data_IF_487601312922
#
_entry.id   IF_487601312922
#
_cell.length_a   1.000
_cell.length_b   1.000
_cell.length_c   1.000
_cell.angle_alpha   90.00
_cell.angle_beta   90.00
_cell.angle_gamma   90.00
#
_symmetry.space_group_name_H-M   'P 1'
#
loop_
_entity.id
_entity.type
_entity.pdbx_description
1 polymer ?
#
# COMPACT_ATOMS: atom_id res chain seq x y z
N UNK A 1 6.94 -9.77 9.06
CA UNK A 1 7.70 -9.15 10.61
C UNK A 1 8.47 -7.80 10.66
N UNK A 2 9.41 -8.06 9.04
CA UNK A 2 10.28 -7.29 9.07
C UNK A 2 10.38 -5.75 8.98
N UNK A 3 9.14 -5.52 8.61
CA UNK A 3 8.76 -3.55 8.41
C UNK A 3 7.45 -3.54 9.02
N UNK A 4 6.45 -4.22 9.11
CA UNK A 4 5.09 -3.58 9.89
C UNK A 4 4.98 -3.99 11.12
N UNK A 5 5.72 -5.01 11.83
CA UNK A 5 5.50 -4.91 13.41
C UNK A 5 6.06 -4.07 13.97
N UNK A 6 7.45 -3.45 13.44
CA UNK A 6 8.54 -2.52 14.19
C UNK A 6 7.05 -0.78 13.86
N UNK A 7 6.40 -0.81 12.87
CA UNK A 7 5.70 0.05 13.57
C UNK A 7 4.37 -0.03 14.16
N UNK A 8 3.73 -1.22 14.04
CA UNK A 8 2.53 -1.48 14.95
C UNK A 8 2.80 -1.15 16.53
N UNK A 9 4.11 -1.93 16.49
CA UNK A 9 4.55 -1.80 18.14
C UNK A 9 4.82 -0.07 19.00
N UNK A 10 4.94 0.46 17.76
CA UNK A 10 6.06 1.32 18.45
C UNK A 10 5.57 2.41 19.52
N UNK A 11 4.60 2.53 19.88
CA UNK A 11 3.59 3.46 21.05
C UNK A 11 3.12 2.60 22.10
N UNK A 12 2.74 0.86 21.97
CA UNK A 12 2.10 -0.10 22.42
C UNK A 12 2.37 -0.40 23.80
N UNK A 13 3.96 -0.54 23.75
CA UNK A 13 4.91 -1.16 24.71
C UNK A 13 5.88 -0.26 25.31
N UNK A 14 6.90 -0.44 26.42
CA UNK A 14 7.93 0.53 26.73
C UNK A 14 8.79 0.48 26.15
N UNK A 15 9.20 1.65 26.21
CA UNK A 15 10.86 1.56 25.28
C UNK A 15 11.57 0.90 24.98
N UNK A 16 11.95 -0.30 26.45
CA UNK A 16 13.06 -1.11 26.01
C UNK A 16 12.45 -2.48 25.17
N UNK A 17 11.41 -2.69 25.23
CA UNK A 17 10.78 -3.74 24.73
C UNK A 17 10.65 -3.45 23.49
N UNK A 18 10.32 -2.12 22.85
CA UNK A 18 9.84 -2.18 21.75
C UNK A 18 11.43 -2.15 21.03
N UNK A 19 12.47 -1.60 21.72
CA UNK A 19 14.00 -1.44 21.09
C UNK A 19 14.04 -2.83 20.68
N UNK A 20 14.02 -3.95 21.89
CA UNK A 20 14.52 -5.24 21.63
C UNK A 20 13.53 -6.45 20.09
N UNK A 21 12.73 -5.59 20.15
CA UNK A 21 11.72 -6.42 19.29
C UNK A 21 11.88 -5.86 17.79
N UNK A 22 12.04 -4.59 17.96
CA UNK A 22 12.73 -3.91 16.78
C UNK A 22 13.95 -4.39 16.32
N UNK A 23 15.35 -4.59 16.92
CA UNK A 23 16.46 -5.31 16.90
C UNK A 23 16.42 -6.63 16.22
N UNK A 24 15.32 -7.01 16.89
CA UNK A 24 14.41 -8.40 16.41
C UNK A 24 14.46 -8.33 15.10
N UNK A 25 13.30 -7.88 14.76
CA UNK A 25 13.00 -7.59 13.58
C UNK A 25 14.17 -7.42 12.52
N UNK A 26 14.82 -6.45 12.65
CA UNK A 26 16.24 -6.00 11.93
C UNK A 26 16.98 -7.04 11.84
N UNK A 27 17.27 -8.04 12.13
CA UNK A 27 17.80 -9.34 12.25
C UNK A 27 17.23 -9.97 10.90
N UNK A 28 15.47 -10.06 11.10
CA UNK A 28 15.24 -10.85 9.78
C UNK A 28 15.25 -10.02 8.59
N UNK A 29 14.97 -8.57 8.76
CA UNK A 29 15.21 -7.57 7.62
C UNK A 29 16.63 -8.11 6.36
N UNK A 30 17.90 -7.66 7.36
CA UNK A 30 19.24 -7.75 7.41
C UNK A 30 19.27 -9.46 6.47
N UNK A 31 18.91 -10.41 7.03
CA UNK A 31 19.00 -11.81 6.70
C UNK A 31 17.93 -12.08 4.93
N UNK A 32 17.31 -11.04 5.22
CA UNK A 32 16.23 -12.03 3.86
C UNK A 32 16.96 -10.89 2.97
N UNK A 33 17.37 -9.75 3.01
CA UNK A 33 18.30 -9.04 2.00
C UNK A 33 18.23 -9.34 0.83
N UNK A 34 17.80 -9.04 -0.49
CA UNK A 34 18.00 -9.36 -1.84
C UNK A 34 19.59 -10.04 -2.17
N UNK A 35 20.70 -9.78 -1.66
CA UNK A 35 22.13 -9.75 -1.38
C UNK A 35 22.68 -10.06 -0.09
N UNK A 36 23.78 -10.61 0.07
CA UNK A 36 24.35 -10.18 1.53
C UNK A 36 26.21 -10.65 1.61
N UNK A 37 26.53 -9.92 2.43
CA UNK A 37 28.03 -9.48 2.18
C UNK A 37 28.35 -10.62 3.72
N UNK A 38 28.96 -11.00 3.10
CA UNK A 38 30.06 -12.38 4.71
C UNK A 38 30.33 -11.13 6.09
N UNK A 39 30.56 -10.05 5.42
CA UNK A 39 30.83 -9.22 6.92
C UNK A 39 30.35 -8.70 7.47
N UNK A 40 29.11 -8.76 6.98
CA UNK A 40 27.79 -8.14 7.06
C UNK A 40 27.03 -9.34 8.06
N UNK A 41 27.25 -10.39 7.77
CA UNK A 41 26.73 -11.55 8.18
C UNK A 41 27.44 -11.88 9.91
N UNK A 42 28.80 -11.51 9.37
CA UNK A 42 29.38 -11.91 11.12
C UNK A 42 28.80 -11.09 12.02
N UNK A 43 28.63 -9.96 11.53
CA UNK A 43 27.76 -8.43 12.48
C UNK A 43 27.09 -8.90 13.27
N UNK A 44 26.18 -9.54 11.78
CA UNK A 44 24.70 -10.27 11.91
C UNK A 44 24.25 -11.32 13.15
N UNK A 45 25.89 -12.06 13.14
CA UNK A 45 25.77 -13.64 14.53
C UNK A 45 25.95 -12.97 15.15
N UNK A 46 26.56 -11.36 15.80
CA UNK A 46 27.01 -11.03 17.15
C UNK A 46 25.44 -10.84 17.38
N UNK A 47 24.85 -9.74 16.83
CA UNK A 47 24.13 -9.24 17.52
C UNK A 47 22.43 -10.04 17.39
N UNK A 48 22.63 -10.79 16.63
CA UNK A 48 21.33 -12.00 17.16
C UNK A 48 21.42 -13.08 18.51
N UNK A 49 22.67 -13.05 18.49
CA UNK A 49 22.99 -13.38 20.07
C UNK A 49 23.17 -12.28 21.47
N UNK A 50 23.42 -11.30 21.34
CA UNK A 50 22.62 -10.63 22.12
C UNK A 50 21.13 -9.74 22.37
N UNK A 51 20.72 -9.98 20.93
CA UNK A 51 19.17 -9.62 20.50
C UNK A 51 18.81 -10.75 21.62
N UNK A 52 18.91 -12.13 21.65
CA UNK A 52 17.75 -13.69 22.00
C UNK A 52 18.27 -13.15 23.71
N UNK A 53 19.65 -12.95 24.16
CA UNK A 53 19.35 -12.35 25.39
C UNK A 53 18.88 -11.48 25.96
N UNK A 54 18.37 -10.52 25.40
CA UNK A 54 17.37 -9.16 25.77
C UNK A 54 16.47 -9.74 25.75
N UNK A 55 16.23 -10.53 24.48
CA UNK A 55 14.32 -11.38 24.39
C UNK A 55 14.27 -12.07 25.82
N UNK A 56 15.22 -12.80 26.45
CA UNK A 56 15.16 -13.37 27.90
C UNK A 56 15.08 -12.90 28.80
N UNK A 57 15.41 -12.02 28.54
CA UNK A 57 15.39 -11.21 29.97
C UNK A 57 13.80 -10.15 30.17
N UNK A 58 13.28 -10.46 28.70
CA UNK A 58 12.16 -9.20 29.14
C UNK A 58 10.82 -10.50 28.82
N UNK A 59 10.67 -11.50 27.64
CA UNK A 59 9.75 -12.46 28.11
C UNK A 59 9.86 -13.68 28.27
N UNK A 60 8.69 -14.19 28.87
CA UNK A 60 8.51 -15.38 30.03
C UNK A 60 9.25 -16.57 29.13
N UNK A 61 9.73 -18.11 29.80
CA UNK A 61 10.39 -18.96 29.12
C UNK A 61 9.38 -19.33 27.71
N UNK A 62 8.09 -19.18 28.40
CA UNK A 62 7.07 -19.97 26.89
C UNK A 62 6.76 -19.59 25.90
N UNK A 63 7.89 -18.16 25.91
CA UNK A 63 8.18 -17.41 24.70
C UNK A 63 8.97 -18.25 23.92
N UNK A 64 10.09 -18.86 24.51
CA UNK A 64 11.01 -19.37 24.00
C UNK A 64 11.12 -20.57 23.90
N UNK A 65 10.45 -21.09 22.75
CA UNK A 65 9.96 -22.50 21.52
C UNK A 65 11.34 -22.39 21.15
N UNK A 66 11.55 -24.01 20.25
CA UNK A 66 12.71 -24.08 19.87
C UNK A 66 12.73 -23.14 18.20
N UNK A 67 11.51 -22.40 17.84
CA UNK A 67 11.83 -22.11 17.08
C UNK A 67 12.25 -20.11 16.71
N UNK A 68 12.45 -19.71 18.25
CA UNK A 68 13.23 -18.60 18.39
C UNK A 68 14.09 -19.13 18.84
N UNK A 69 14.70 -20.12 19.10
CA UNK A 69 16.02 -20.25 19.37
C UNK A 69 16.91 -20.96 18.31
N UNK A 70 16.50 -21.26 17.33
CA UNK A 70 16.68 -21.49 15.99
C UNK A 70 17.81 -20.56 15.47
N UNK A 71 16.76 -19.05 15.21
CA UNK A 71 17.36 -17.68 14.70
C UNK A 71 18.66 -17.58 15.05
N UNK A 72 19.67 -18.27 15.81
CA UNK A 72 20.92 -17.99 16.15
C UNK A 72 21.56 -18.81 14.94
N UNK A 73 21.15 -20.06 14.69
CA UNK A 73 21.73 -20.57 13.57
C UNK A 73 21.36 -20.17 12.01
N UNK A 74 20.31 -19.36 11.65
CA UNK A 74 20.06 -18.43 10.75
C UNK A 74 21.30 -17.97 9.82
N UNK A 75 22.09 -17.21 10.11
CA UNK A 75 23.15 -16.65 9.85
C UNK A 75 24.30 -17.36 9.49
N UNK A 76 24.21 -19.06 9.92
CA UNK A 76 25.12 -19.73 9.55
C UNK A 76 24.78 -20.41 8.22
N UNK A 77 23.52 -20.84 8.57
CA UNK A 77 22.94 -21.11 7.14
C UNK A 77 22.92 -20.18 6.19
N UNK A 78 22.97 -18.79 5.93
CA UNK A 78 22.52 -17.69 5.31
C UNK A 78 24.49 -17.62 4.12
N UNK A 79 25.35 -18.32 5.21
CA UNK A 79 26.38 -17.89 4.87
C UNK A 79 26.54 -19.85 3.94
N UNK A 80 26.08 -20.44 4.27
CA UNK A 80 26.55 -22.00 3.60
C UNK A 80 25.56 -22.06 2.54
N UNK A 81 24.38 -21.95 2.46
CA UNK A 81 22.95 -21.88 1.28
C UNK A 81 22.83 -20.24 0.86
N UNK A 82 23.65 -19.65 1.25
CA UNK A 82 22.87 -17.91 -0.02
C UNK A 82 22.03 -17.37 0.70
N UNK A 83 21.64 -16.56 0.01
CA UNK A 83 20.27 -16.12 0.44
C UNK A 83 18.82 -16.60 0.63
N UNK A 84 18.14 -16.34 1.60
CA UNK A 84 17.26 -16.72 2.40
C UNK A 84 15.64 -17.04 1.20
N UNK A 85 15.56 -16.39 0.15
CA UNK A 85 14.51 -16.34 -0.24
C UNK A 85 14.32 -17.24 -1.46
N UNK A 86 15.44 -18.15 -1.53
CA UNK A 86 15.02 -19.29 -2.13
C UNK A 86 14.65 -20.70 -1.05
N UNK A 87 15.22 -20.63 0.38
CA UNK A 87 15.01 -21.37 0.89
C UNK A 87 13.91 -21.33 1.65
N UNK A 88 13.26 -20.51 1.90
CA UNK A 88 12.36 -20.37 2.23
C UNK A 88 11.24 -21.64 2.46
N UNK A 89 10.90 -22.05 3.38
CA UNK A 89 9.64 -23.59 3.22
C UNK A 89 8.79 -22.89 3.00
N UNK A 90 8.82 -21.82 3.58
CA UNK A 90 7.32 -21.46 3.60
C UNK A 90 5.98 -21.35 2.73
N UNK A 91 6.65 -20.87 1.11
CA UNK A 91 5.76 -21.33 -0.28
C UNK A 91 5.45 -22.62 -0.54
N UNK A 92 6.55 -23.46 0.03
CA UNK A 92 6.09 -24.81 0.16
C UNK A 92 5.11 -25.79 0.87
N UNK A 93 5.01 -25.42 2.28
CA UNK A 93 4.31 -25.58 3.16
C UNK A 93 3.00 -24.93 2.69
N UNK A 94 2.86 -23.93 2.06
CA UNK A 94 1.76 -23.11 1.79
C UNK A 94 0.77 -24.29 0.73
N UNK A 95 1.69 -24.00 -0.25
CA UNK A 95 1.48 -25.29 -1.75
C UNK A 95 1.17 -26.79 -0.79
N UNK A 96 1.62 -27.43 0.09
CA UNK A 96 1.12 -28.47 0.24
C UNK A 96 -0.12 -28.57 1.45
N UNK A 97 -0.26 -27.42 1.64
CA UNK A 97 -1.44 -27.21 2.28
C UNK A 97 -2.53 -26.68 1.63
N UNK A 98 -2.66 -26.52 0.93
CA UNK A 98 -3.49 -26.20 -0.30
C UNK A 98 -4.04 -27.33 -1.00
N UNK A 99 -2.64 -28.01 -1.67
CA UNK A 99 -2.76 -29.36 -1.88
C UNK A 99 -3.91 -30.50 -1.12
N UNK A 100 -3.38 -30.17 0.25
CA UNK A 100 -3.72 -31.34 1.31
C UNK A 100 -5.60 -31.17 1.23
N UNK A 101 -6.13 -30.25 1.30
CA UNK A 101 -7.76 -29.64 0.72
C UNK A 101 -8.23 -30.66 0.08
N UNK A 102 -7.42 -31.25 -1.31
CA UNK A 102 -7.63 -32.04 -2.23
C UNK A 102 -7.99 -33.46 -1.95
N UNK A 103 -7.51 -33.80 -0.81
CA UNK A 103 -7.89 -35.19 0.08
C UNK A 103 -8.73 -35.69 0.18
N UNK A 104 -9.32 -35.91 -0.57
CA UNK A 104 -11.16 -36.35 -0.08
C UNK A 104 -11.63 -37.61 -0.05
N UNK A 105 -10.19 -38.47 -0.41
CA UNK A 105 -10.21 -40.04 0.10
C UNK A 105 -8.67 -40.29 0.59
N UNK A 106 -8.50 -40.53 1.69
CA UNK A 106 -7.39 -40.93 2.59
C UNK A 106 -6.57 -41.85 2.64
N UNK A 107 -7.54 -42.73 1.79
CA UNK A 107 -6.90 -44.54 1.56
C UNK A 107 -6.18 -44.27 -0.02
N UNK A 108 -6.45 -43.00 -0.52
CA UNK A 108 -5.78 -42.50 -1.72
C UNK A 108 -5.27 -41.60 -1.94
N UNK A 109 -4.68 -40.81 -1.15
CA UNK A 109 -3.88 -39.53 -1.12
C UNK A 109 -3.72 -38.72 -2.18
N UNK A 110 -2.71 -39.34 -2.83
CA UNK A 110 -2.07 -38.97 -4.64
C UNK A 110 -2.73 -38.83 -5.69
N UNK A 111 -3.74 -40.05 -5.74
CA UNK A 111 -5.04 -39.94 -6.74
C UNK A 111 -5.89 -38.77 -6.55
N UNK A 112 -6.26 -38.15 -5.33
CA UNK A 112 -6.80 -37.61 -4.71
C UNK A 112 -6.96 -36.33 -4.81
N UNK A 113 -5.73 -36.15 -4.69
CA UNK A 113 -5.19 -34.82 -4.76
C UNK A 113 -4.86 -34.41 -6.62
N UNK A 114 -4.27 -35.40 -7.48
CA UNK A 114 -4.48 -35.20 -8.83
C UNK A 114 -5.59 -34.92 -9.33
N UNK A 115 -6.64 -35.72 -9.00
CA UNK A 115 -8.34 -35.30 -9.60
C UNK A 115 -8.58 -33.92 -8.74
N UNK A 116 -8.75 -33.66 -7.47
CA UNK A 116 -8.50 -32.37 -7.27
C UNK A 116 -7.97 -31.03 -7.79
N UNK A 117 -7.00 -31.07 -8.10
CA UNK A 117 -5.79 -30.52 -8.98
C UNK A 117 -6.31 -30.01 -10.17
N UNK A 118 -7.02 -31.36 -11.24
CA UNK A 118 -6.77 -31.44 -12.46
C UNK A 118 -8.28 -30.59 -12.59
N UNK A 119 -9.24 -31.01 -11.86
CA UNK A 119 -10.52 -29.92 -11.54
C UNK A 119 -10.30 -28.92 -11.18
N UNK A 120 -9.67 -28.01 -10.42
CA UNK A 120 -9.39 -26.39 -10.01
C UNK A 120 -8.32 -25.91 -11.24
N UNK A 121 -7.49 -26.15 -12.43
CA UNK A 121 -7.12 -25.84 -13.07
C UNK A 121 -7.86 -26.00 -14.74
N UNK A 122 -8.54 -27.09 -14.31
CA UNK A 122 -9.38 -26.98 -15.53
C UNK A 122 -10.79 -25.94 -15.44
N UNK A 123 -11.20 -25.92 -14.27
CA UNK A 123 -12.56 -24.57 -13.99
C UNK A 123 -11.66 -23.34 -13.48
N UNK A 124 -10.54 -22.91 -13.47
CA UNK A 124 -9.50 -21.97 -13.52
C UNK A 124 -9.28 -21.46 -15.27
N UNK A 125 -8.98 -22.51 -15.49
CA UNK A 125 -8.78 -22.14 -17.52
C UNK A 125 -10.28 -21.59 -17.83
N UNK A 126 -11.83 -22.58 -17.90
CA UNK A 126 -12.39 -22.16 -17.86
C UNK A 126 -12.90 -21.09 -17.69
N UNK A 127 -12.27 -20.43 -16.17
CA UNK A 127 -13.53 -19.39 -15.50
C UNK A 127 -12.50 -18.04 -16.48
N UNK A 128 -11.36 -18.11 -17.52
CA UNK A 128 -10.87 -17.22 -17.78
C UNK A 128 -11.90 -16.49 -19.46
N UNK A 129 -12.87 -17.55 -20.20
CA UNK A 129 -13.82 -17.47 -20.94
C UNK A 129 -15.18 -17.15 -20.44
N UNK A 130 -15.39 -16.79 -19.41
CA UNK A 130 -16.92 -16.60 -18.98
C UNK A 130 -16.79 -15.63 -18.15
N UNK A 131 -17.25 -14.50 -18.94
CA UNK A 131 -17.18 -13.22 -18.27
C UNK A 131 -18.74 -12.90 -17.25
N UNK A 132 -19.71 -13.59 -17.69
CA UNK A 132 -21.03 -13.65 -16.80
C UNK A 132 -21.12 -13.73 -15.06
N UNK A 133 -19.99 -14.36 -14.83
CA UNK A 133 -20.00 -15.17 -13.74
C UNK A 133 -18.87 -14.62 -12.57
N UNK A 134 -18.91 -14.30 -11.34
CA UNK A 134 -17.75 -14.06 -10.52
C UNK A 134 -17.11 -15.18 -10.88
N UNK A 135 -15.72 -14.90 -10.81
CA UNK A 135 -14.24 -15.79 -11.03
C UNK A 135 -13.47 -15.71 -10.18
N UNK A 136 -12.47 -16.58 -9.63
CA UNK A 136 -11.26 -15.59 -8.98
C UNK A 136 -10.83 -14.76 -9.76
N UNK A 137 -10.86 -14.17 -11.32
CA UNK A 137 -10.10 -13.32 -12.07
C UNK A 137 -11.17 -11.69 -12.20
N UNK A 138 -12.04 -11.92 -12.16
CA UNK A 138 -12.85 -10.90 -12.72
C UNK A 138 -13.63 -10.40 -11.28
N UNK A 139 -13.61 -11.20 -9.85
CA UNK A 139 -13.88 -10.48 -8.62
C UNK A 139 -13.40 -9.28 -8.38
N UNK A 140 -13.98 -8.10 -7.54
CA UNK A 140 -13.50 -7.11 -7.50
C UNK A 140 -13.14 -7.35 -6.32
N UNK A 141 -12.01 -6.58 -6.37
CA UNK A 141 -10.78 -6.14 -4.99
C UNK A 141 -11.29 -5.77 -3.72
N UNK A 142 -10.61 -6.79 -2.88
CA UNK A 142 -11.36 -6.21 -1.29
C UNK A 142 -11.18 -4.70 -1.28
N UNK A 143 -10.13 -3.98 -1.68
CA UNK A 143 -10.01 -2.64 -2.25
C UNK A 143 -9.95 -2.39 -3.62
N UNK A 144 -11.38 -1.56 -3.82
CA UNK A 144 -11.68 -1.50 -5.18
C UNK A 144 -12.32 0.59 -5.14
N UNK A 145 -11.41 1.26 -5.47
CA UNK A 145 -11.62 2.74 -5.08
C UNK A 145 -11.85 3.21 -7.28
N UNK A 146 -12.17 1.85 -7.79
CA UNK A 146 -12.87 2.35 -8.97
C UNK A 146 -13.92 3.40 -8.91
N UNK A 147 -14.14 4.16 -9.94
CA UNK A 147 -15.26 4.86 -9.32
C UNK A 147 -16.34 3.58 -10.64
N UNK A 148 -17.63 4.19 -9.62
CA UNK A 148 -18.96 3.17 -10.03
C UNK A 148 -19.46 3.70 -11.06
N UNK A 149 -19.23 2.91 -12.65
CA UNK A 149 -19.95 3.29 -13.75
C UNK A 149 -20.74 3.76 -13.65
N UNK A 150 -22.36 3.67 -12.31
CA UNK A 150 -23.36 4.57 -12.60
C UNK A 150 -22.71 6.06 -12.29
N UNK A 151 -22.09 6.69 -12.68
CA UNK A 151 -21.38 8.27 -11.87
C UNK A 151 -21.91 9.49 -12.59
N UNK A 152 -22.38 10.32 -11.76
CA UNK A 152 -23.21 11.32 -12.02
C UNK A 152 -21.89 12.38 -13.00
N UNK A 153 -22.59 13.27 -13.82
CA UNK A 153 -21.64 14.13 -14.43
C UNK A 153 -20.92 15.33 -13.46
N UNK A 154 -20.94 15.60 -11.90
CA UNK A 154 -19.86 15.67 -11.24
C UNK A 154 -18.59 14.79 -10.91
N UNK A 155 -18.89 13.38 -10.92
CA UNK A 155 -17.93 12.79 -10.70
C UNK A 155 -16.92 12.57 -12.07
N UNK A 156 -17.35 12.97 -13.09
CA UNK A 156 -16.59 13.01 -14.17
C UNK A 156 -15.55 14.38 -14.58
N UNK A 157 -15.92 15.03 -13.40
CA UNK A 157 -15.10 16.66 -12.77
C UNK A 157 -14.06 16.31 -11.85
N UNK A 158 -14.38 15.90 -10.59
CA UNK A 158 -13.82 15.55 -9.50
C UNK A 158 -14.23 13.99 -9.10
N UNK A 159 -13.32 13.38 -10.10
CA UNK A 159 -12.88 11.88 -9.73
C UNK A 159 -12.91 11.71 -8.40
N UNK A 160 -13.85 10.84 -8.16
CA UNK A 160 -13.84 10.40 -6.10
C UNK A 160 -12.79 9.58 -6.26
N UNK A 161 -11.28 9.96 -5.88
CA UNK A 161 -10.42 9.32 -5.27
C UNK A 161 -10.37 8.63 -4.16
N UNK A 162 -10.84 7.15 -4.22
CA UNK A 162 -10.73 6.41 -2.89
C UNK A 162 -12.25 6.52 -2.34
N UNK A 163 -12.03 5.28 -1.15
CA UNK A 163 -12.86 4.85 -0.61
C UNK A 163 -12.47 6.07 1.03
N UNK A 164 -13.82 6.33 1.68
CA UNK A 164 -13.57 7.07 3.04
C UNK A 164 -13.73 6.38 3.75
N UNK A 165 -12.88 5.72 4.30
CA UNK A 165 -12.71 4.88 5.61
C UNK A 165 -12.29 5.55 7.13
N UNK A 166 -13.61 5.95 7.86
CA UNK A 166 -12.63 6.55 9.21
C UNK A 166 -14.36 7.06 9.80
N UNK A 167 -13.46 7.54 10.90
CA UNK A 167 -14.64 8.64 11.76
C UNK A 167 -14.35 9.98 10.92
N UNK A 168 -15.70 11.17 10.67
CA UNK A 168 -15.91 12.13 9.75
C UNK A 168 -15.85 13.26 11.28
N UNK A 169 -15.36 14.10 11.20
CA UNK A 169 -15.67 15.16 11.48
C UNK A 169 -15.83 16.97 11.03
N UNK A 170 -16.99 16.86 11.41
CA UNK A 170 -17.38 18.55 10.32
C UNK A 170 -17.02 19.86 10.89
N UNK A 171 -16.30 20.34 10.04
CA UNK A 171 -15.98 21.91 10.88
C UNK A 171 -16.48 22.76 9.47
N UNK A 172 -16.69 23.94 10.16
CA UNK A 172 -17.55 24.87 9.07
C UNK A 172 -15.92 25.83 8.46
N UNK A 173 -15.67 26.22 7.63
CA UNK A 173 -15.07 27.06 6.75
C UNK A 173 -15.32 28.41 6.84
N UNK A 174 -14.18 28.81 7.20
CA UNK A 174 -13.74 30.53 7.28
C UNK A 174 -14.39 30.89 5.57
N UNK A 175 -15.09 31.98 5.81
CA UNK A 175 -15.19 33.15 4.09
C UNK A 175 -13.91 32.71 3.58
N UNK A 176 -12.79 32.88 3.72
CA UNK A 176 -11.00 33.23 3.39
C UNK A 176 -10.98 31.68 2.47
N UNK A 177 -11.41 30.94 3.64
CA UNK A 177 -10.87 29.26 3.31
C UNK A 177 -11.56 28.76 2.03
N UNK A 178 -13.09 29.41 2.00
CA UNK A 178 -13.98 29.09 1.27
C UNK A 178 -13.80 29.52 -0.09
N UNK A 179 -13.35 31.23 -0.36
CA UNK A 179 -12.84 31.57 -1.10
C UNK A 179 -11.62 30.93 -1.87
N UNK A 180 -11.05 30.40 -1.13
CA UNK A 180 -9.48 29.92 -1.57
C UNK A 180 -10.31 28.70 -2.05
N UNK A 181 -11.02 27.41 -1.59
CA UNK A 181 -10.98 26.57 -2.29
C UNK A 181 -12.20 26.51 -3.22
N UNK A 182 -12.87 27.36 -3.43
CA UNK A 182 -13.81 27.62 -4.39
C UNK A 182 -13.01 28.63 -6.36
N UNK A 183 -11.78 29.04 -5.71
CA UNK A 183 -10.98 29.45 -6.76
C UNK A 183 -9.99 28.56 -6.83
N UNK A 184 -9.43 27.32 -6.21
CA UNK A 184 -8.90 26.29 -6.39
C UNK A 184 -10.12 24.97 -7.25
N UNK A 185 -10.85 25.05 -7.18
CA UNK A 185 -11.29 24.12 -7.92
C UNK A 185 -11.95 24.44 -9.84
N UNK A 186 -12.34 26.45 -9.91
CA UNK A 186 -12.13 26.66 -10.87
C UNK A 186 -10.95 26.65 -11.56
N UNK A 187 -10.10 26.95 -11.19
CA UNK A 187 -8.41 27.47 -11.89
C UNK A 187 -8.32 25.83 -12.39
N UNK A 188 -8.45 24.61 -11.75
CA UNK A 188 -7.99 23.30 -12.11
C UNK A 188 -9.07 22.56 -12.47
N UNK A 189 -10.30 22.79 -12.65
CA UNK A 189 -11.29 22.18 -13.70
C UNK A 189 -10.93 22.63 -15.13
N UNK A 190 -11.35 21.46 -15.70
CA UNK A 190 -10.80 21.35 -17.24
C UNK A 190 -11.90 21.98 -17.88
N UNK A 191 -12.89 22.00 -17.53
CA UNK A 191 -14.09 22.61 -17.97
C UNK A 191 -14.10 23.91 -17.83
N UNK A 192 -13.80 24.34 -17.44
CA UNK A 192 -13.53 26.18 -16.62
C UNK A 192 -12.65 26.56 -17.44
N UNK A 193 -11.39 25.44 -17.86
CA UNK A 193 -9.69 26.16 -18.78
C UNK A 193 -10.69 27.07 -19.70
N UNK A 194 -11.60 27.30 -20.43
CA UNK A 194 -11.78 28.25 -21.62
C UNK A 194 -11.68 29.64 -21.26
N UNK A 195 -12.77 29.69 -20.33
CA UNK A 195 -13.78 30.62 -19.56
C UNK A 195 -12.13 31.04 -18.77
N UNK A 196 -11.56 30.64 -18.32
CA UNK A 196 -10.01 31.33 -17.77
C UNK A 196 -9.39 31.76 -19.14
N UNK A 197 -9.63 31.37 -20.21
CA UNK A 197 -8.31 31.73 -21.17
C UNK A 197 -9.23 33.12 -21.95
N UNK A 198 -10.27 32.88 -21.88
CA UNK A 198 -11.19 34.64 -22.74
C UNK A 198 -11.10 35.34 -21.44
N UNK A 199 -10.83 35.27 -19.90
CA UNK A 199 -10.60 36.06 -18.60
C UNK A 199 -9.33 36.65 -19.44
N UNK A 200 -8.25 35.69 -19.37
CA UNK A 200 -7.22 36.38 -20.01
C UNK A 200 -6.60 37.07 -21.09
N UNK A 201 -7.78 37.06 -21.84
CA UNK A 201 -7.49 37.59 -23.16
C UNK A 201 -8.29 38.79 -23.06
N UNK A 202 -9.46 39.24 -21.92
CA UNK A 202 -10.59 40.15 -21.49
C UNK A 202 -9.43 40.97 -21.16
N UNK A 203 -8.65 41.47 -19.88
CA UNK A 203 -7.65 41.57 -19.41
C UNK A 203 -6.44 42.16 -20.67
N UNK A 204 -6.06 41.30 -21.47
CA UNK A 204 -4.99 42.06 -22.22
C UNK A 204 -5.66 43.19 -23.62
N UNK A 205 -6.68 42.74 -23.55
CA UNK A 205 -7.65 43.64 -24.66
C UNK A 205 -8.11 44.83 -23.73
N UNK A 206 -8.57 45.32 -22.41
CA UNK A 206 -8.68 46.50 -21.57
C UNK A 206 -7.07 46.93 -21.22
N UNK A 207 -6.26 46.71 -21.28
CA UNK A 207 -5.14 47.61 -20.98
C UNK A 207 -4.24 48.10 -22.53
N UNK A 208 -5.05 49.39 -22.25
CA UNK A 208 -5.26 50.44 -23.22
C UNK A 208 -3.65 50.51 -23.12
N UNK A 209 -2.65 50.39 -24.22
CA UNK A 209 -1.05 50.37 -24.36
C UNK A 209 -0.15 50.11 -23.98
N UNK A 210 -0.37 49.43 -23.05
CA UNK A 210 0.32 48.80 -21.72
C UNK A 210 0.35 47.15 -22.35
N UNK A 211 1.56 46.22 -22.47
CA UNK A 211 1.23 44.71 -22.61
C UNK A 211 1.21 44.32 -20.91
N UNK A 212 0.63 44.02 -20.03
CA UNK A 212 0.79 43.50 -18.35
C UNK A 212 1.53 42.30 -18.61
N UNK A 213 2.55 42.82 -17.60
CA UNK A 213 2.89 41.36 -17.29
C UNK A 213 2.56 39.85 -17.51
N UNK A 214 2.91 38.64 -17.49
CA UNK A 214 2.65 37.28 -17.08
C UNK A 214 1.98 37.30 -15.72
N UNK A 215 2.78 37.97 -14.66
CA UNK A 215 2.58 37.65 -13.43
C UNK A 215 1.76 38.81 -13.08
N UNK A 216 1.02 39.49 -13.85
CA UNK A 216 0.20 40.37 -13.64
C UNK A 216 -0.89 40.44 -13.91
N UNK A 217 -1.31 39.25 -14.64
CA UNK A 217 -1.97 38.94 -15.50
C UNK A 217 -2.69 37.64 -14.24
N UNK A 218 -1.51 36.86 -14.40
CA UNK A 218 -1.95 35.58 -13.28
C UNK A 218 -2.96 36.31 -11.80
N UNK A 219 -1.44 37.28 -11.32
CA UNK A 219 -2.39 38.21 -9.92
C UNK A 219 -3.94 38.37 -10.43
N UNK A 220 -4.55 38.97 -11.64
CA UNK A 220 -5.89 39.59 -12.07
C UNK A 220 -6.71 38.71 -11.51
N UNK A 221 -6.44 37.25 -12.48
CA UNK A 221 -6.85 36.56 -12.65
C UNK A 221 -7.04 35.35 -11.31
N UNK A 222 -6.34 35.36 -10.72
CA UNK A 222 -6.41 34.91 -9.48
C UNK A 222 -7.57 35.38 -8.46
N UNK A 223 -7.36 36.62 -8.16
CA UNK A 223 -8.01 37.48 -7.60
C UNK A 223 -9.67 38.11 -7.98
N UNK A 224 -9.60 38.14 -8.90
CA UNK A 224 -11.09 38.52 -10.42
C UNK A 224 -11.69 37.83 -11.01
N UNK A 225 -11.02 36.96 -11.14
CA UNK A 225 -11.98 35.48 -12.21
C UNK A 225 -12.86 35.24 -11.60
N UNK A 226 -12.82 34.71 -10.19
CA UNK A 226 -14.38 34.44 -9.90
C UNK A 226 -15.52 35.37 -9.61
N UNK A 227 -15.25 36.49 -9.33
CA UNK A 227 -16.41 37.30 -8.98
C UNK A 227 -16.54 37.52 -10.65
N UNK A 228 -16.11 37.58 -11.42
CA UNK A 228 -16.16 37.84 -12.99
C UNK A 228 -17.37 36.55 -13.65
N UNK A 229 -16.68 35.45 -13.54
CA UNK A 229 -17.32 34.30 -13.56
C UNK A 229 -18.58 33.63 -13.05
N UNK A 230 -19.05 34.30 -11.91
CA UNK A 230 -20.22 34.33 -11.60
C UNK A 230 -21.28 35.44 -12.17
N UNK A 231 -20.58 36.35 -13.02
CA UNK A 231 -21.61 37.58 -13.44
C UNK A 231 -22.01 36.86 -15.27
N UNK A 232 -21.01 36.02 -15.85
CA UNK A 232 -21.27 35.23 -16.72
C UNK A 232 -22.80 34.42 -17.00
#
# INVERSE_FOLDING_TARGET
MEQLLPLAIRNLLPNHVTATLVEFCSFFKALCSKSLNLEDLEMLQNRIVVTLCHLEMLFPPSFFTVMVHLTVHLVEEAKLGGPVHYRYMYPIERELGHLKTFVRNKAQPEGSIAEGYLAEESLTFCSRYIEDIETRFNRQRRVCDNPNDNECFVSSIFPLGGKVVGGSSMFTLTHMQKLQAHRYVLLNCAIVTPFVDEFRDLIKRRSRGRRPSTTEIETRVFKEFVDWFQRL
#
